data_IF_986591338359
#
_entry.id   IF_986591338359
#
_cell.length_a   1.000
_cell.length_b   1.000
_cell.length_c   1.000
_cell.angle_alpha   90.00
_cell.angle_beta   90.00
_cell.angle_gamma   90.00
#
_symmetry.space_group_name_H-M   'P 1'
#
loop_
_entity.id
_entity.type
_entity.pdbx_description
1 polymer ?
#
# COMPACT_ATOMS: atom_id res chain seq x y z
N UNK A 1 13.94 -12.40 8.18
CA UNK A 1 14.52 -11.84 6.78
C UNK A 1 13.77 -12.13 5.38
N UNK A 2 13.71 -11.42 4.40
CA UNK A 2 12.89 -11.83 3.36
C UNK A 2 13.99 -12.25 2.38
N UNK A 3 13.08 -13.39 1.59
CA UNK A 3 13.03 -14.98 0.44
C UNK A 3 13.41 -14.14 -0.30
N UNK A 4 13.80 -12.95 -0.88
CA UNK A 4 14.06 -11.78 -2.30
C UNK A 4 15.55 -12.42 -2.45
N UNK A 5 15.77 -12.86 -3.62
CA UNK A 5 16.90 -13.19 -4.29
C UNK A 5 17.83 -11.86 -4.09
N UNK A 6 19.38 -11.78 -3.88
CA UNK A 6 20.27 -10.60 -3.94
C UNK A 6 20.42 -10.43 -5.11
N UNK A 7 20.71 -8.92 -5.87
CA UNK A 7 20.93 -8.15 -7.05
C UNK A 7 19.91 -8.69 -8.12
N UNK A 8 18.89 -8.57 -7.67
CA UNK A 8 17.54 -7.67 -8.64
C UNK A 8 17.22 -6.66 -8.92
N UNK A 9 16.75 -6.15 -9.99
CA UNK A 9 15.95 -5.04 -10.71
C UNK A 9 14.51 -4.94 -10.24
N UNK A 10 13.51 -4.63 -9.74
CA UNK A 10 12.27 -4.78 -9.58
C UNK A 10 11.72 -4.00 -10.32
N UNK A 11 10.43 -4.72 -11.53
CA UNK A 11 10.40 -4.35 -12.88
C UNK A 11 8.73 -3.74 -12.44
N UNK A 12 8.24 -4.38 -11.36
CA UNK A 12 7.04 -4.01 -10.82
C UNK A 12 5.99 -4.81 -9.67
N UNK A 13 6.16 -4.23 -8.61
CA UNK A 13 5.50 -4.17 -7.40
C UNK A 13 3.78 -3.53 -6.96
N UNK A 14 3.25 -4.89 -6.41
CA UNK A 14 1.83 -4.10 -5.99
C UNK A 14 1.47 -5.27 -4.82
N UNK A 15 0.86 -4.00 -3.74
CA UNK A 15 0.10 -4.59 -2.86
C UNK A 15 -1.59 -4.90 -3.35
N UNK A 16 -2.10 -5.64 -3.40
CA UNK A 16 -3.18 -6.26 -3.40
C UNK A 16 -4.01 -6.36 -1.96
N UNK A 17 -5.26 -5.18 -1.05
CA UNK A 17 -6.12 -5.57 -0.25
C UNK A 17 -7.37 -5.47 -0.71
N UNK A 18 -8.63 -6.10 0.11
CA UNK A 18 -10.13 -6.06 -0.29
C UNK A 18 -10.50 -6.04 0.86
N UNK A 19 -11.31 -4.48 0.84
CA UNK A 19 -12.35 -4.90 1.77
C UNK A 19 -13.25 -6.08 2.30
N UNK A 20 -13.47 -5.79 3.23
CA UNK A 20 -14.81 -7.11 3.95
C UNK A 20 -15.66 -6.59 2.89
N UNK A 21 -16.76 -5.63 2.58
CA UNK A 21 -17.87 -4.88 2.26
C UNK A 21 -18.03 -4.08 1.42
N UNK A 22 -18.65 -3.68 0.56
CA UNK A 22 -18.79 -2.23 0.15
C UNK A 22 -19.68 -1.82 0.56
N UNK A 23 -19.64 -0.41 1.35
CA UNK A 23 -20.89 0.36 1.61
C UNK A 23 -21.09 1.44 0.61
N UNK A 24 -21.92 1.21 -0.10
CA UNK A 24 -21.96 2.46 -1.29
C UNK A 24 -22.87 3.44 -0.56
N UNK A 25 -22.28 4.53 -0.44
CA UNK A 25 -22.94 6.09 -0.37
C UNK A 25 -23.35 6.61 -1.47
N UNK A 26 -24.59 7.72 -1.45
CA UNK A 26 -25.62 7.82 -2.93
C UNK A 26 -24.37 8.54 -3.65
N UNK A 27 -23.41 9.83 -3.06
CA UNK A 27 -22.80 10.67 -3.78
C UNK A 27 -21.35 10.94 -3.45
N UNK A 28 -20.39 9.54 -3.17
CA UNK A 28 -18.77 9.87 -3.06
C UNK A 28 -17.68 8.91 -4.00
N UNK A 29 -16.52 9.34 -4.29
CA UNK A 29 -15.60 8.39 -4.90
C UNK A 29 -15.00 7.99 -3.46
N UNK A 30 -14.80 6.47 -2.62
CA UNK A 30 -13.89 6.05 -2.01
C UNK A 30 -12.76 6.55 -2.48
N UNK A 31 -11.84 7.58 -1.39
CA UNK A 31 -10.38 7.25 -2.13
C UNK A 31 -9.45 6.86 -0.86
N UNK A 32 -8.35 6.20 -1.45
CA UNK A 32 -7.70 6.03 -0.43
C UNK A 32 -6.55 6.01 -0.55
N UNK A 33 -5.71 7.02 0.46
CA UNK A 33 -4.23 7.05 0.21
C UNK A 33 -3.33 5.97 0.94
N UNK A 34 -2.20 5.74 0.18
CA UNK A 34 -1.42 4.42 0.84
C UNK A 34 -0.06 5.40 0.81
N UNK A 35 0.78 5.35 1.65
CA UNK A 35 1.78 5.74 2.33
C UNK A 35 3.12 4.93 2.53
N UNK A 36 4.31 5.08 1.84
CA UNK A 36 5.73 3.85 2.65
C UNK A 36 6.12 4.74 3.59
N UNK A 37 6.15 3.95 4.54
CA UNK A 37 6.42 3.83 5.72
C UNK A 37 8.52 3.93 5.83
N UNK A 38 9.24 4.53 5.92
CA UNK A 38 10.63 4.54 6.01
C UNK A 38 11.09 4.70 7.81
N UNK A 39 10.36 6.18 8.48
CA UNK A 39 10.28 6.25 9.80
C UNK A 39 9.28 6.62 10.12
N UNK A 40 9.06 5.49 11.56
CA UNK A 40 7.84 5.36 11.97
C UNK A 40 7.69 6.24 13.12
N UNK A 41 8.44 6.99 13.67
CA UNK A 41 8.27 7.99 14.65
C UNK A 41 7.62 9.38 14.05
N UNK A 42 8.02 9.52 12.58
CA UNK A 42 7.25 10.46 11.34
C UNK A 42 5.23 10.11 11.77
N UNK A 43 5.31 8.80 11.28
CA UNK A 43 3.72 8.23 11.54
C UNK A 43 3.64 8.81 13.07
N UNK A 44 3.75 8.66 13.85
CA UNK A 44 3.04 9.01 15.51
C UNK A 44 2.76 10.16 15.71
N UNK A 45 3.38 10.81 14.83
CA UNK A 45 3.52 12.74 14.64
C UNK A 45 2.80 13.02 13.96
N UNK A 46 2.50 12.65 12.81
CA UNK A 46 1.20 13.03 11.51
C UNK A 46 0.16 13.42 12.72
N UNK A 47 -0.22 14.77 12.42
CA UNK A 47 -1.88 14.73 13.27
C UNK A 47 -2.82 14.96 12.37
N UNK A 48 -2.59 14.58 11.04
CA UNK A 48 -3.48 14.61 9.81
C UNK A 48 -3.08 14.62 8.74
N UNK A 49 -1.56 14.69 8.23
CA UNK A 49 -0.74 15.34 7.25
C UNK A 49 -0.38 13.94 6.61
N UNK A 50 -0.08 13.39 5.42
CA UNK A 50 0.13 12.72 4.51
C UNK A 50 1.59 12.37 4.85
N UNK A 51 2.32 11.53 5.53
CA UNK A 51 3.57 11.30 5.59
C UNK A 51 3.85 9.84 4.46
N UNK A 52 5.09 10.21 4.01
CA UNK A 52 5.90 9.09 3.03
C UNK A 52 5.44 9.78 2.05
N UNK A 53 6.14 8.63 0.64
CA UNK A 53 6.07 8.85 -0.56
C UNK A 53 4.41 8.77 -1.12
N UNK A 54 3.46 9.02 -1.96
CA UNK A 54 2.11 9.63 -2.20
C UNK A 54 2.27 8.21 -3.42
N UNK A 55 1.82 7.21 -2.87
CA UNK A 55 1.26 6.11 -3.88
C UNK A 55 0.13 6.18 -4.73
N UNK A 56 -0.70 7.62 -4.33
CA UNK A 56 -1.84 7.36 -5.86
C UNK A 56 -2.73 6.59 -5.91
N UNK A 57 -4.31 6.29 -4.85
CA UNK A 57 -4.84 4.75 -5.22
C UNK A 57 -6.35 5.63 -5.27
N UNK A 58 -6.93 5.51 -6.48
CA UNK A 58 -8.19 6.30 -6.68
C UNK A 58 -9.02 5.08 -7.18
N UNK A 59 -9.94 4.35 -6.33
CA UNK A 59 -10.82 2.66 -7.01
C UNK A 59 -11.66 3.21 -7.61
N UNK A 60 -11.57 2.55 -8.58
CA UNK A 60 -13.06 2.59 -9.71
C UNK A 60 -14.10 2.12 -8.70
N UNK A 61 -15.57 3.02 -8.73
CA UNK A 61 -16.41 3.13 -7.74
C UNK A 61 -17.08 1.43 -7.68
N UNK A 62 -16.49 0.39 -8.26
CA UNK A 62 -17.26 -0.93 -8.43
C UNK A 62 -16.54 -2.07 -7.82
N UNK A 63 -15.61 -1.90 -7.63
CA UNK A 63 -14.60 -3.28 -6.72
C UNK A 63 -14.17 -3.09 -5.19
N UNK A 64 -13.92 -4.07 -4.85
CA UNK A 64 -13.73 -4.54 -2.97
C UNK A 64 -12.31 -4.25 -3.00
N UNK A 65 -11.51 -4.80 -4.72
CA UNK A 65 -10.22 -4.60 -4.18
C UNK A 65 -9.19 -3.46 -4.59
N UNK A 66 -8.24 -3.59 -3.37
CA UNK A 66 -6.75 -2.04 -3.94
C UNK A 66 -6.09 -2.34 -4.58
N UNK A 67 -5.64 -2.22 -5.15
CA UNK A 67 -3.80 -2.59 -5.93
C UNK A 67 -3.54 -1.24 -5.84
N UNK A 68 -2.60 -1.57 -4.69
CA UNK A 68 -1.16 -0.33 -4.34
C UNK A 68 -0.34 -0.55 -5.25
N UNK A 69 0.46 0.39 -5.86
CA UNK A 69 1.97 0.23 -6.55
C UNK A 69 2.84 0.41 -5.76
N UNK A 70 3.80 -0.37 -5.88
CA UNK A 70 4.82 -0.46 -4.68
C UNK A 70 6.11 -0.26 -5.22
N UNK A 71 6.62 -0.31 -6.83
CA UNK A 71 7.81 -0.98 -7.75
C UNK A 71 9.33 0.16 -7.01
N UNK A 72 8.60 1.29 -6.53
CA UNK A 72 9.54 2.12 -6.36
C UNK A 72 9.60 2.24 -4.98
N UNK A 73 8.92 1.74 -4.00
CA UNK A 73 9.33 2.01 -2.35
C UNK A 73 10.36 0.12 -2.17
N UNK A 74 9.68 -1.01 -3.23
CA UNK A 74 10.42 -1.99 -2.99
C UNK A 74 11.99 -2.10 -3.48
N UNK A 75 11.91 -1.18 -4.94
CA UNK A 75 12.94 -1.49 -5.20
C UNK A 75 14.50 -0.73 -4.24
N UNK A 76 13.73 0.29 -3.37
CA UNK A 76 14.67 0.74 -2.41
C UNK A 76 14.41 0.16 -1.36
N UNK A 77 13.48 -0.67 -0.89
CA UNK A 77 13.77 -1.50 0.26
C UNK A 77 14.57 -2.58 -0.01
N UNK A 78 14.95 -2.95 -1.11
CA UNK A 78 15.70 -4.20 -1.69
C UNK A 78 16.89 -3.75 -1.90
N UNK A 79 17.24 -2.34 -1.86
CA UNK A 79 18.77 -1.83 -2.03
C UNK A 79 19.22 -1.56 -0.62
N UNK A 80 18.78 -1.55 0.70
CA UNK A 80 18.80 -1.39 2.27
C UNK A 80 18.22 -0.01 2.60
N UNK A 81 17.18 0.29 2.00
CA UNK A 81 16.17 1.45 2.83
C UNK A 81 15.30 0.42 3.89
N UNK A 82 15.23 1.09 5.13
CA UNK A 82 14.48 0.68 5.71
C UNK A 82 12.85 0.50 5.62
N UNK A 83 12.23 -0.58 5.64
CA UNK A 83 10.80 -0.89 5.31
C UNK A 83 10.02 -1.18 6.95
N UNK A 84 9.23 0.08 6.67
CA UNK A 84 8.32 -0.52 8.03
C UNK A 84 6.77 -0.17 8.11
N UNK A 85 7.00 -0.95 6.41
CA UNK A 85 5.35 -0.71 6.16
C UNK A 85 4.74 0.09 5.35
N UNK A 86 3.16 -0.24 5.24
CA UNK A 86 2.74 1.00 4.61
C UNK A 86 1.71 1.22 5.30
N UNK A 87 1.45 2.67 5.12
CA UNK A 87 -0.06 3.76 5.96
C UNK A 87 -0.78 3.66 4.77
N UNK A 88 -2.08 3.72 5.36
CA UNK A 88 -3.24 3.51 4.51
C UNK A 88 -4.34 4.48 5.17
N UNK A 89 -4.49 5.24 4.68
CA UNK A 89 -6.19 6.19 5.46
C UNK A 89 -6.82 6.54 4.36
N UNK A 90 -8.09 6.91 4.68
CA UNK A 90 -9.45 7.49 4.16
C UNK A 90 -8.72 8.70 3.72
N UNK A 91 -8.65 9.29 2.74
CA UNK A 91 -8.99 10.56 2.24
C UNK A 91 -9.94 11.27 2.91
N UNK A 92 -11.22 10.89 3.59
CA UNK A 92 -11.97 12.16 4.06
C UNK A 92 -12.17 11.10 4.95
N UNK A 93 -11.92 11.62 6.55
CA UNK A 93 -12.09 11.01 7.61
C UNK A 93 -13.34 11.81 8.24
N UNK A 94 -13.98 12.48 7.97
CA UNK A 94 -15.32 12.89 8.50
C UNK A 94 -16.37 11.84 8.14
N UNK A 95 -16.25 10.68 7.52
CA UNK A 95 -17.64 9.95 6.69
C UNK A 95 -17.03 8.15 6.85
N UNK A 96 -15.91 7.95 6.77
CA UNK A 96 -15.50 7.17 6.19
C UNK A 96 -14.58 5.58 7.15
N UNK A 97 -14.25 6.10 8.31
CA UNK A 97 -13.53 5.01 8.87
C UNK A 97 -13.90 3.66 9.58
N UNK A 98 -15.44 3.70 10.12
CA UNK A 98 -16.43 2.37 9.50
C UNK A 98 -16.51 1.68 8.57
N UNK A 99 -16.38 2.27 7.45
CA UNK A 99 -15.99 1.35 5.92
C UNK A 99 -14.23 0.69 5.73
N UNK A 100 -13.63 1.07 5.78
CA UNK A 100 -12.49 0.57 5.68
C UNK A 100 -12.19 -0.63 6.63
N UNK A 101 -12.70 -1.42 6.32
CA UNK A 101 -12.87 -2.55 7.49
C UNK A 101 -11.89 -3.54 6.00
N UNK A 102 -10.56 -3.25 6.02
CA UNK A 102 -9.22 -4.85 5.62
C UNK A 102 -9.17 -5.64 6.71
N UNK A 103 -10.33 -6.59 6.63
CA UNK A 103 -10.06 -8.60 6.63
C UNK A 103 -11.05 -9.05 6.55
N UNK A 104 -10.35 -9.77 5.98
CA UNK A 104 -11.16 -11.12 5.01
C UNK A 104 -9.91 -12.60 5.94
N UNK A 105 -10.91 -13.04 6.25
CA UNK A 105 -9.92 -14.42 7.01
C UNK A 105 -9.27 -15.47 5.79
N UNK A 106 -9.94 -15.29 4.65
CA UNK A 106 -10.08 -15.65 3.60
C UNK A 106 -8.86 -15.00 2.08
N UNK A 107 -8.53 -13.28 2.44
CA UNK A 107 -8.26 -12.80 1.49
C UNK A 107 -7.35 -11.88 2.26
N UNK A 108 -6.28 -12.42 2.51
CA UNK A 108 -4.95 -11.41 3.37
C UNK A 108 -3.95 -10.76 2.61
N UNK A 109 -3.50 -9.81 2.56
CA UNK A 109 -3.04 -8.72 2.38
C UNK A 109 -1.88 -9.62 1.08
N UNK A 110 -1.89 -9.40 0.22
CA UNK A 110 -0.69 -9.91 -0.97
C UNK A 110 -0.02 -9.08 -1.46
N UNK A 111 1.89 -8.96 -1.55
CA UNK A 111 2.74 -8.16 -1.97
C UNK A 111 3.11 -9.60 -2.96
N UNK A 112 3.00 -8.42 -4.43
CA UNK A 112 3.47 -9.30 -5.84
C UNK A 112 4.59 -8.69 -6.29
N UNK A 113 6.04 -9.65 -6.22
CA UNK A 113 6.88 -8.47 -6.74
C UNK A 113 7.47 -8.91 -8.22
N UNK A 114 7.40 -8.48 -9.40
CA UNK A 114 8.24 -9.13 -10.87
C UNK A 114 9.66 -8.40 -10.45
N UNK A 115 10.34 -9.40 -10.94
CA UNK A 115 11.85 -8.86 -10.97
C UNK A 115 12.68 -9.94 -11.87
N UNK A 116 13.70 -9.13 -12.04
CA UNK A 116 14.65 -9.97 -13.09
C UNK A 116 16.02 -10.26 -12.27
N UNK A 117 16.99 -11.10 -12.28
CA UNK A 117 17.88 -11.22 -12.25
C UNK A 117 19.21 -10.22 -12.75
N UNK A 118 19.68 -9.45 -11.65
CA UNK A 118 21.10 -9.29 -12.61
C UNK A 118 22.27 -9.86 -12.99
N UNK A 119 22.41 -10.32 -14.41
CA UNK A 119 23.73 -11.18 -14.61
C UNK A 119 24.69 -11.05 -13.25
N UNK A 120 25.44 -11.70 -12.97
CA UNK A 120 26.54 -11.56 -12.10
C UNK A 120 27.76 -10.55 -12.54
N UNK A 121 27.86 -9.51 -11.55
CA UNK A 121 29.42 -9.16 -11.83
C UNK A 121 30.18 -10.06 -11.15
#
# INVERSE_FOLDING_TARGET
>A
MSRLPKNIIINRAEVTLYLKEKKKYKDGVDSILAGFITDVNLVKRSIGGFEGNYLGVRNPLDTIEYIIPLTTPVQRWVNGEANNGILIRSFSEVDNFDRLVFHYTDRKPKLKIYYTTKPGI
#
